data_IF_068807054437
#
_entry.id   IF_068807054437
#
_cell.length_a   1.000
_cell.length_b   1.000
_cell.length_c   1.000
_cell.angle_alpha   90.00
_cell.angle_beta   90.00
_cell.angle_gamma   90.00
#
_symmetry.space_group_name_H-M   'P 1'
#
loop_
_entity.id
_entity.type
_entity.pdbx_description
1 polymer ?
#
# COMPACT_ATOMS: atom_id res chain seq x y z
N UNK A 1 3.91 -8.96 1.19
CA UNK A 1 3.49 -7.44 0.49
C UNK A 1 2.24 -7.88 0.70
N UNK A 2 1.68 -6.61 0.37
CA UNK A 2 -0.07 -6.22 0.52
C UNK A 2 -0.70 -6.72 -1.09
N UNK A 3 -1.63 -7.75 -0.36
CA UNK A 3 -3.11 -8.04 -1.55
C UNK A 3 -3.69 -7.84 -1.23
N UNK A 4 -4.20 -8.03 -2.56
CA UNK A 4 -6.10 -7.86 -2.36
C UNK A 4 -6.48 -8.91 -2.31
N UNK A 5 -7.50 -9.05 -1.17
CA UNK A 5 -8.33 -9.66 -0.42
C UNK A 5 -9.34 -10.82 -1.50
N UNK A 6 -9.27 -11.09 -2.48
CA UNK A 6 -9.90 -11.45 -3.68
C UNK A 6 -9.35 -11.78 -4.58
N UNK A 7 -8.42 -11.04 -5.28
CA UNK A 7 -7.82 -11.38 -6.41
C UNK A 7 -6.20 -12.00 -5.67
N UNK A 8 -6.11 -11.92 -4.86
CA UNK A 8 -4.69 -12.04 -4.64
C UNK A 8 -3.06 -11.91 -4.92
N UNK A 9 -3.29 -10.50 -6.02
CA UNK A 9 -2.14 -9.54 -6.57
C UNK A 9 -1.70 -8.56 -5.60
N UNK A 10 -0.92 -8.25 -5.81
CA UNK A 10 -0.14 -7.16 -5.27
C UNK A 10 -1.28 -5.79 -5.64
N UNK A 11 -1.28 -5.28 -4.07
CA UNK A 11 -2.74 -3.90 -3.75
C UNK A 11 -2.17 -2.96 -3.20
N UNK A 12 -0.02 -2.36 -3.36
CA UNK A 12 -0.15 -1.21 -3.34
C UNK A 12 0.50 -0.52 -2.59
N UNK A 13 0.82 -1.97 -1.59
CA UNK A 13 1.43 -1.90 -0.20
C UNK A 13 2.15 -2.69 0.83
N UNK A 14 2.85 -2.47 1.41
CA UNK A 14 3.89 -3.86 1.80
C UNK A 14 4.04 -3.69 3.26
N UNK A 15 4.66 -4.52 3.87
CA UNK A 15 5.73 -4.74 5.16
C UNK A 15 6.72 -4.96 4.87
N UNK A 16 7.98 -3.74 5.53
CA UNK A 16 9.48 -4.65 5.63
C UNK A 16 9.58 -4.68 7.43
N UNK A 17 10.35 -5.41 7.59
CA UNK A 17 10.72 -5.97 9.25
C UNK A 17 11.87 -5.90 8.86
N UNK A 18 12.89 -5.17 9.85
CA UNK A 18 13.81 -4.50 9.95
C UNK A 18 14.72 -5.85 11.19
N UNK A 19 15.30 -6.38 11.20
CA UNK A 19 15.95 -7.07 12.42
C UNK A 19 16.11 -5.88 13.71
N UNK A 20 16.91 -4.62 13.39
CA UNK A 20 16.99 -3.61 14.49
C UNK A 20 16.25 -2.14 14.21
N UNK A 21 15.59 -1.51 15.52
CA UNK A 21 14.97 -0.76 15.54
C UNK A 21 15.81 0.87 15.14
N UNK A 22 16.81 0.60 15.19
CA UNK A 22 17.86 1.45 14.05
C UNK A 22 17.60 1.08 12.75
N UNK A 23 17.58 0.43 11.88
CA UNK A 23 17.93 0.19 11.14
C UNK A 23 16.25 0.59 10.58
N UNK A 24 15.40 0.52 10.91
CA UNK A 24 13.83 0.69 10.57
C UNK A 24 13.94 2.31 10.86
N UNK A 25 14.41 3.05 11.80
CA UNK A 25 14.44 4.71 11.61
C UNK A 25 15.04 5.00 10.82
N UNK A 26 16.43 4.69 10.56
CA UNK A 26 16.96 5.18 9.00
C UNK A 26 16.28 5.04 7.60
N UNK A 27 15.45 3.76 7.77
CA UNK A 27 14.45 3.94 6.32
C UNK A 27 13.38 4.92 6.76
N UNK A 28 12.74 4.72 7.87
CA UNK A 28 11.85 6.39 8.06
C UNK A 28 12.43 7.72 7.77
N UNK A 29 14.09 7.76 8.07
CA UNK A 29 14.14 9.05 7.80
C UNK A 29 14.92 9.40 6.19
N UNK A 30 15.24 8.37 5.63
CA UNK A 30 15.91 9.06 4.91
C UNK A 30 15.42 8.15 3.46
N UNK A 31 14.25 6.71 3.35
CA UNK A 31 13.60 6.20 2.47
C UNK A 31 12.40 6.74 2.33
N UNK A 32 11.63 7.22 3.53
CA UNK A 32 10.31 7.95 3.52
C UNK A 32 10.00 9.50 2.43
N UNK A 33 9.57 9.21 1.16
CA UNK A 33 9.62 10.32 0.46
C UNK A 33 10.46 10.32 -0.81
N UNK A 34 11.09 9.33 -0.86
CA UNK A 34 11.58 9.35 -1.85
C UNK A 34 10.98 8.73 -2.85
N UNK A 35 11.59 7.56 -4.73
CA UNK A 35 11.15 7.41 -5.26
C UNK A 35 11.07 5.87 -5.55
N UNK A 36 10.31 4.92 -5.92
CA UNK A 36 10.22 4.06 -6.17
C UNK A 36 9.31 3.80 -7.33
N UNK A 37 10.13 3.13 -8.54
CA UNK A 37 8.95 2.90 -9.68
C UNK A 37 8.24 4.36 -10.10
N UNK A 38 9.11 5.55 -10.07
CA UNK A 38 8.90 7.01 -10.44
C UNK A 38 7.53 7.34 -9.47
N UNK A 39 7.92 6.73 -8.35
CA UNK A 39 6.30 7.09 -7.59
C UNK A 39 6.99 7.41 -6.08
N UNK A 40 6.45 7.86 -5.58
CA UNK A 40 6.95 8.94 -3.89
C UNK A 40 6.10 8.19 -2.97
N UNK A 41 7.09 7.43 -2.48
CA UNK A 41 6.56 6.25 -1.46
C UNK A 41 6.36 6.91 0.30
N UNK A 42 5.57 6.31 0.67
CA UNK A 42 5.58 7.11 2.73
C UNK A 42 5.58 5.56 3.09
N UNK A 43 6.47 6.05 4.38
CA UNK A 43 6.54 5.01 5.09
C UNK A 43 5.68 5.47 6.20
N UNK A 44 5.68 4.17 7.66
CA UNK A 44 4.68 4.46 8.76
C UNK A 44 5.36 3.53 9.61
N UNK A 45 5.10 3.68 11.16
CA UNK A 45 5.29 2.58 11.83
C UNK A 45 4.15 1.43 11.92
N UNK A 46 4.46 0.39 11.76
CA UNK A 46 3.44 -0.61 12.57
C UNK A 46 3.97 -1.69 13.82
N UNK A 47 2.69 -2.34 14.22
CA UNK A 47 2.66 -2.96 15.25
C UNK A 47 2.97 -4.37 15.11
N UNK A 48 3.48 -4.71 13.84
CA UNK A 48 4.03 -5.92 13.88
C UNK A 48 2.78 -6.53 12.97
N UNK A 49 3.79 -7.52 12.05
CA UNK A 49 2.50 -7.80 10.85
C UNK A 49 1.57 -9.77 11.58
N UNK A 50 0.80 -9.64 11.45
CA UNK A 50 -0.37 -10.78 11.72
C UNK A 50 -1.07 -11.60 10.81
N UNK A 51 -1.10 -12.35 10.50
CA UNK A 51 -2.06 -13.29 9.25
C UNK A 51 -3.43 -11.80 9.25
N UNK A 52 -3.75 -12.15 7.72
CA UNK A 52 -4.76 -11.16 7.60
C UNK A 52 -4.25 -10.13 7.56
N UNK A 53 -3.22 -9.39 7.82
CA UNK A 53 -3.10 -7.99 7.65
C UNK A 53 -2.32 -7.32 6.34
N UNK A 54 -1.90 -8.61 5.44
CA UNK A 54 -1.36 -8.72 4.31
C UNK A 54 -2.50 -8.36 3.14
N UNK A 55 -3.76 -8.02 3.81
CA UNK A 55 -5.15 -8.22 2.76
C UNK A 55 -5.57 -6.87 2.80
N UNK A 56 -5.82 -5.88 1.37
CA UNK A 56 -6.42 -4.99 1.23
C UNK A 56 -8.20 -5.24 1.79
N UNK A 57 -8.24 -3.85 2.78
CA UNK A 57 -9.81 -4.05 3.19
C UNK A 57 -10.52 -2.95 2.79
N UNK A 58 -10.22 -2.52 1.58
CA UNK A 58 -11.43 -2.10 0.36
C UNK A 58 -12.62 -3.00 0.92
N UNK A 59 -13.72 -2.46 0.24
CA UNK A 59 -14.66 -4.09 -0.27
C UNK A 59 -14.95 -4.25 -1.63
N UNK A 60 -14.22 -3.91 -2.21
CA UNK A 60 -13.71 -4.43 -3.65
C UNK A 60 -12.61 -5.35 -3.40
N UNK A 61 -11.51 -6.14 -2.36
CA UNK A 61 -10.80 -6.32 -1.94
C UNK A 61 -9.35 -5.74 -1.94
N UNK A 62 -9.27 -4.51 -2.66
CA UNK A 62 -8.34 -3.80 -2.77
C UNK A 62 -7.83 -2.41 -0.96
N UNK A 63 -7.05 -1.73 -1.31
CA UNK A 63 -7.27 -0.83 -0.61
C UNK A 63 -8.38 0.18 0.15
N UNK A 64 -8.64 0.50 0.80
CA UNK A 64 -9.74 1.44 1.02
C UNK A 64 -9.70 2.82 0.61
N UNK A 65 -8.38 3.25 0.60
CA UNK A 65 -8.17 4.55 0.03
C UNK A 65 -8.18 4.66 -2.15
N UNK A 66 -8.22 3.05 -2.23
CA UNK A 66 -8.53 3.37 -4.06
C UNK A 66 -10.08 2.81 -4.43
N UNK A 67 -10.56 2.83 -3.18
CA UNK A 67 -12.27 3.30 -3.30
C UNK A 67 -12.85 4.53 -3.92
N UNK A 68 -12.12 5.49 -3.44
CA UNK A 68 -12.49 6.62 -3.25
C UNK A 68 -12.31 7.38 -3.74
N UNK A 69 -11.12 6.97 -4.39
CA UNK A 69 -10.13 7.89 -5.87
C UNK A 69 -10.62 8.41 -7.02
N UNK A 70 -10.71 9.37 -6.79
CA UNK A 70 -10.95 10.57 -8.47
C UNK A 70 -10.23 10.35 -9.64
N UNK A 71 -8.86 10.47 -9.40
CA UNK A 71 -7.98 10.43 -10.28
C UNK A 71 -7.82 9.62 -11.21
N UNK A 72 -7.41 9.66 -12.19
CA UNK A 72 -6.84 8.05 -12.64
C UNK A 72 -5.44 8.06 -12.28
N UNK A 73 -4.86 6.70 -12.30
CA UNK A 73 -3.74 6.45 -11.71
C UNK A 73 -3.57 4.92 -12.25
N UNK A 74 -2.28 4.83 -13.57
CA UNK A 74 -2.12 3.60 -14.19
C UNK A 74 -1.65 2.29 -13.20
N UNK A 75 -0.64 3.03 -12.42
CA UNK A 75 -0.02 1.97 -11.42
C UNK A 75 -0.96 1.85 -10.16
N UNK A 76 -2.18 2.08 -10.27
CA UNK A 76 -3.24 1.67 -9.04
C UNK A 76 -4.64 0.71 -10.17
N UNK A 77 -4.28 0.63 -11.75
CA UNK A 77 -5.38 0.11 -12.13
C UNK A 77 -6.05 1.33 -12.72
N UNK A 78 -6.09 2.10 -12.94
CA UNK A 78 -6.93 3.27 -13.28
C UNK A 78 -7.53 3.73 -12.23
N UNK A 79 -9.05 4.31 -12.60
CA UNK A 79 -9.66 4.96 -11.49
C UNK A 79 -9.89 4.27 -10.41
N UNK A 80 -10.30 5.34 -9.07
CA UNK A 80 -10.73 4.21 -8.10
C UNK A 80 -11.92 3.52 -8.46
N UNK A 81 -12.85 2.59 -7.33
CA UNK A 81 -13.56 1.54 -7.66
C UNK A 81 -14.79 2.39 -7.58
N UNK A 82 -15.19 3.05 -6.65
CA UNK A 82 -16.99 3.78 -6.99
C UNK A 82 -16.85 4.75 -8.81
N UNK A 83 -15.66 5.38 -9.18
CA UNK A 83 -16.08 5.90 -10.18
C UNK A 83 -15.59 5.40 -11.47
N UNK A 84 -15.14 4.20 -11.33
CA UNK A 84 -14.88 2.76 -12.72
C UNK A 84 -16.27 2.53 -12.61
N UNK A 85 -17.23 1.80 -11.85
CA UNK A 85 -18.50 2.01 -11.67
C UNK A 85 -19.75 2.51 -11.95
N UNK A 86 -19.36 3.98 -12.42
CA UNK A 86 -20.41 5.24 -12.79
C UNK A 86 -19.80 5.06 -14.48
#
# INVERSE_FOLDING_TARGET
MGLDKMKKTACGFCFVEYYSRADAENAMRYINGTRLDDRIIRTDWDAGFKEGRQYGRGRSGGQVRDEYRQDYDAGRGGYGKLAQNQ
#
